data_IF_704270351295
#
_entry.id   IF_704270351295
#
_cell.length_a   1.000
_cell.length_b   1.000
_cell.length_c   1.000
_cell.angle_alpha   90.00
_cell.angle_beta   90.00
_cell.angle_gamma   90.00
#
_symmetry.space_group_name_H-M   'P 1'
#
loop_
_entity.id
_entity.type
_entity.pdbx_description
1 polymer ?
#
# COMPACT_ATOMS: atom_id res chain seq x y z
N UNK A 1 0.78 7.85 8.78
CA UNK A 1 0.57 9.08 7.85
C UNK A 1 -0.98 9.65 7.31
N UNK A 2 -0.61 10.83 7.91
CA UNK A 2 -1.65 12.32 8.18
C UNK A 2 -1.07 12.59 6.85
N UNK A 3 -2.59 12.15 5.52
CA UNK A 3 -2.80 12.87 4.52
C UNK A 3 -3.23 14.33 4.66
N UNK A 4 -2.36 15.52 4.79
CA UNK A 4 -3.08 16.81 5.03
C UNK A 4 -3.29 17.46 3.17
N UNK A 5 -5.01 17.35 3.87
CA UNK A 5 -5.95 17.56 2.63
C UNK A 5 -5.96 19.45 2.47
N UNK A 6 -5.50 19.79 2.26
CA UNK A 6 -5.30 21.15 2.04
C UNK A 6 -6.80 21.95 1.54
N UNK A 7 -7.72 21.51 0.74
CA UNK A 7 -8.83 21.43 0.68
C UNK A 7 -9.88 20.11 0.19
N UNK A 8 -10.61 19.63 1.41
CA UNK A 8 -11.65 18.72 1.88
C UNK A 8 -12.10 18.69 0.08
N UNK A 9 -12.64 19.99 0.21
CA UNK A 9 -14.06 19.74 -1.21
C UNK A 9 -13.80 19.00 -2.58
N UNK A 10 -12.62 19.72 -3.23
CA UNK A 10 -11.61 19.56 -4.15
C UNK A 10 -11.55 17.71 -3.87
N UNK A 11 -11.04 17.34 -3.29
CA UNK A 11 -10.76 15.70 -2.98
C UNK A 11 -11.92 14.96 -2.87
N UNK A 12 -13.18 15.32 -2.45
CA UNK A 12 -14.72 14.67 -2.34
C UNK A 12 -14.87 15.09 -3.76
N UNK A 13 -14.91 15.61 -4.60
CA UNK A 13 -15.46 16.20 -5.74
C UNK A 13 -14.46 15.03 -6.70
N UNK A 14 -13.37 14.59 -7.01
CA UNK A 14 -12.26 14.01 -7.43
C UNK A 14 -12.74 12.43 -7.03
N UNK A 15 -13.24 11.96 -5.92
CA UNK A 15 -12.98 10.58 -5.36
C UNK A 15 -14.41 10.31 -5.87
N UNK A 16 -15.50 11.36 -5.39
CA UNK A 16 -16.71 11.13 -6.42
C UNK A 16 -17.12 10.47 -7.88
N UNK A 17 -15.92 11.54 -8.65
CA UNK A 17 -16.18 11.14 -10.28
C UNK A 17 -15.49 9.76 -10.40
N UNK A 18 -14.78 9.34 -9.80
CA UNK A 18 -13.96 8.44 -9.58
C UNK A 18 -14.59 7.26 -9.37
N UNK A 19 -15.62 7.13 -8.45
CA UNK A 19 -16.51 6.25 -7.79
C UNK A 19 -17.60 5.87 -9.27
N UNK A 20 -17.89 6.92 -9.54
CA UNK A 20 -18.98 7.29 -10.70
C UNK A 20 -18.42 6.71 -12.23
N UNK A 21 -17.47 6.72 -12.08
CA UNK A 21 -17.01 5.89 -13.45
C UNK A 21 -17.08 4.39 -12.85
N UNK A 22 -16.91 4.01 -11.98
CA UNK A 22 -16.85 2.62 -11.55
C UNK A 22 -18.51 1.98 -11.66
N UNK A 23 -19.13 2.99 -11.31
CA UNK A 23 -20.70 2.18 -11.87
C UNK A 23 -20.98 2.26 -12.85
N UNK A 24 -20.29 3.19 -13.90
CA UNK A 24 -20.18 2.84 -15.46
C UNK A 24 -19.67 1.09 -15.55
N UNK A 25 -18.32 0.80 -15.32
CA UNK A 25 -17.71 -0.19 -15.55
C UNK A 25 -18.78 -1.51 -15.05
N UNK A 26 -19.71 -1.34 -13.74
CA UNK A 26 -20.31 -2.47 -13.04
C UNK A 26 -21.51 -2.74 -14.45
N UNK A 27 -22.07 -1.48 -15.08
CA UNK A 27 -22.97 -2.05 -15.87
C UNK A 27 -22.14 -2.44 -17.32
N UNK A 28 -20.89 -3.07 -17.49
CA UNK A 28 -20.42 -3.19 -18.29
C UNK A 28 -20.56 -5.35 -18.67
N UNK A 29 -21.34 -5.83 -17.89
CA UNK A 29 -21.61 -7.20 -17.64
C UNK A 29 -20.36 -8.13 -17.57
N UNK A 30 -19.09 -7.66 -17.09
CA UNK A 30 -18.43 -8.78 -17.27
C UNK A 30 -18.22 -9.39 -15.93
N UNK A 31 -18.98 -9.59 -15.57
CA UNK A 31 -19.37 -10.16 -14.09
C UNK A 31 -18.45 -11.24 -13.88
N UNK A 32 -18.80 -12.26 -15.04
CA UNK A 32 -18.62 -13.54 -16.03
C UNK A 32 -16.88 -13.98 -15.93
N UNK A 33 -16.07 -12.24 -16.44
CA UNK A 33 -15.13 -12.69 -17.18
C UNK A 33 -13.80 -12.87 -15.64
N UNK A 34 -12.75 -14.03 -15.62
CA UNK A 34 -11.51 -14.65 -14.56
C UNK A 34 -11.06 -13.47 -14.80
N UNK A 35 -10.63 -12.82 -13.14
CA UNK A 35 -9.75 -11.81 -12.88
C UNK A 35 -8.50 -12.49 -13.48
N UNK A 36 -7.66 -11.83 -14.37
CA UNK A 36 -6.30 -12.36 -14.36
C UNK A 36 -5.56 -12.28 -12.80
N UNK A 37 -5.56 -13.03 -12.13
CA UNK A 37 -4.45 -13.75 -11.12
C UNK A 37 -3.18 -13.64 -11.69
N UNK A 38 -2.72 -13.22 -11.02
CA UNK A 38 -1.04 -13.55 -11.43
C UNK A 38 -0.70 -14.87 -10.46
N UNK A 39 -0.73 -16.00 -11.23
CA UNK A 39 -0.78 -17.45 -10.22
C UNK A 39 1.27 -17.65 -10.34
N UNK A 40 1.13 -17.93 -9.05
CA UNK A 40 2.75 -17.89 -8.42
C UNK A 40 2.86 -19.62 -8.29
N UNK A 41 4.07 -20.43 -8.76
CA UNK A 41 4.31 -21.33 -8.46
C UNK A 41 4.70 -22.03 -7.10
N UNK A 42 4.31 -22.98 -6.45
CA UNK A 42 4.94 -23.40 -4.73
C UNK A 42 6.12 -23.41 -5.39
N UNK A 43 6.60 -23.77 -6.35
CA UNK A 43 8.43 -24.03 -6.59
C UNK A 43 8.75 -22.47 -6.44
N UNK A 44 8.50 -21.60 -6.74
CA UNK A 44 9.13 -19.96 -6.62
C UNK A 44 8.62 -19.65 -5.04
N UNK A 45 8.25 -20.04 -4.27
CA UNK A 45 8.42 -19.97 -2.89
C UNK A 45 9.56 -19.79 -1.91
N UNK A 46 9.52 -19.21 -1.26
CA UNK A 46 10.78 -18.76 -0.46
C UNK A 46 11.04 -19.72 0.62
N UNK A 47 12.47 -20.53 0.87
CA UNK A 47 13.09 -21.71 1.88
C UNK A 47 12.69 -20.87 3.17
N UNK A 48 12.38 -21.39 4.05
CA UNK A 48 12.75 -21.45 5.62
C UNK A 48 14.54 -21.17 5.79
N UNK A 49 15.07 -20.26 5.26
CA UNK A 49 16.16 -20.34 5.53
C UNK A 49 16.67 -18.86 6.00
N UNK A 50 18.19 -19.06 7.67
CA UNK A 50 17.85 -17.23 7.81
C UNK A 50 18.90 -16.44 6.38
N UNK A 51 18.50 -14.96 6.34
CA UNK A 51 19.34 -14.31 5.41
C UNK A 51 19.83 -13.53 6.41
N UNK A 52 20.98 -12.93 6.73
CA UNK A 52 21.74 -11.96 7.28
C UNK A 52 21.69 -11.08 6.36
N UNK A 53 21.16 -9.46 7.16
CA UNK A 53 21.13 -8.23 6.94
C UNK A 53 22.62 -7.79 7.34
N UNK A 54 22.90 -7.48 5.93
CA UNK A 54 24.49 -6.79 6.06
C UNK A 54 24.33 -4.94 6.13
N UNK A 55 23.41 -4.57 5.92
CA UNK A 55 23.23 -2.95 5.67
C UNK A 55 23.04 -2.76 7.32
N UNK A 56 23.49 -1.40 7.51
CA UNK A 56 22.93 -0.15 8.98
C UNK A 56 21.56 0.25 8.46
N UNK A 57 20.52 -0.79 9.06
CA UNK A 57 19.08 -0.45 9.14
C UNK A 57 18.83 1.09 9.66
N UNK A 58 19.53 1.54 10.08
CA UNK A 58 19.66 3.70 11.19
C UNK A 58 20.02 4.36 9.74
N UNK A 59 20.69 4.10 9.00
CA UNK A 59 21.68 4.83 7.95
C UNK A 59 20.59 5.98 6.84
N UNK A 60 19.48 5.22 6.94
CA UNK A 60 17.89 6.21 6.31
C UNK A 60 17.05 6.17 7.29
N UNK A 61 17.00 6.52 8.40
CA UNK A 61 16.18 6.65 9.35
C UNK A 61 16.29 8.40 9.65
N UNK A 62 15.69 9.20 9.73
CA UNK A 62 15.67 10.45 9.75
C UNK A 62 15.71 10.90 11.42
N UNK A 63 15.01 10.32 12.22
CA UNK A 63 14.88 10.24 13.47
C UNK A 63 15.30 8.69 14.37
N UNK A 64 16.54 9.04 14.88
CA UNK A 64 16.46 7.68 15.52
C UNK A 64 17.17 7.52 17.25
N UNK A 65 17.06 6.77 17.87
CA UNK A 65 17.85 7.21 19.06
C UNK A 65 18.00 6.07 19.71
N UNK A 66 19.55 5.93 19.91
CA UNK A 66 19.89 4.64 20.24
C UNK A 66 19.76 3.44 19.11
N UNK A 67 19.19 2.16 19.52
CA UNK A 67 18.82 1.60 18.54
C UNK A 67 17.46 1.26 17.63
N UNK A 68 16.54 2.49 18.30
CA UNK A 68 15.20 2.53 18.32
C UNK A 68 14.68 3.90 17.36
N UNK A 69 14.10 3.54 16.50
CA UNK A 69 12.96 4.58 15.54
C UNK A 69 12.25 5.49 16.71
N UNK A 70 12.73 6.55 16.83
CA UNK A 70 12.05 7.69 17.43
C UNK A 70 10.77 8.12 16.90
N UNK A 71 9.97 8.09 17.20
CA UNK A 71 8.41 8.26 16.93
C UNK A 71 7.63 8.45 18.15
N UNK A 72 6.36 9.35 17.03
CA UNK A 72 5.59 10.10 18.52
C UNK A 72 4.74 9.48 19.53
N UNK A 73 4.24 9.22 20.68
CA UNK A 73 3.92 8.35 21.04
C UNK A 73 2.46 7.77 20.52
N UNK A 74 1.87 7.20 20.30
CA UNK A 74 0.85 6.28 20.24
C UNK A 74 -0.27 6.25 21.44
N UNK A 75 -1.05 7.76 21.55
CA UNK A 75 -2.20 7.90 22.13
C UNK A 75 -3.42 6.98 21.83
#
# INVERSE_FOLDING_TARGET
>A
MKIDLADHNDHIKRVQKMLEYFDILDNAGVESEEITVQETDLDKLRDDKYNPYDKNLLKFLKSYQGKYVKAPKLN
#
